data_IF_543920578755
#
_entry.id   IF_543920578755
#
_cell.length_a   1.000
_cell.length_b   1.000
_cell.length_c   1.000
_cell.angle_alpha   90.00
_cell.angle_beta   90.00
_cell.angle_gamma   90.00
#
_symmetry.space_group_name_H-M   'P 1'
#
loop_
_entity.id
_entity.type
_entity.pdbx_description
1 polymer ?
#
# COMPACT_ATOMS: atom_id res chain seq x y z
N UNK A 1 27.22 17.54 18.07
CA UNK A 1 25.54 17.00 18.40
C UNK A 1 24.77 18.00 19.11
N UNK A 2 23.74 18.14 18.33
CA UNK A 2 23.00 19.21 18.97
C UNK A 2 21.25 18.90 19.12
N UNK A 3 21.56 18.41 20.01
CA UNK A 3 19.87 18.54 20.13
C UNK A 3 18.87 19.40 19.79
N UNK A 4 17.99 19.31 18.67
CA UNK A 4 16.87 19.99 18.84
C UNK A 4 15.80 19.59 19.22
N UNK A 5 14.59 20.37 20.30
CA UNK A 5 13.48 20.00 21.02
C UNK A 5 12.56 20.84 20.72
N UNK A 6 11.56 20.49 20.07
CA UNK A 6 10.39 20.36 19.10
C UNK A 6 9.02 20.59 20.33
N UNK A 7 8.63 21.45 20.65
CA UNK A 7 7.89 21.75 21.74
C UNK A 7 6.02 21.60 21.33
N UNK A 8 5.85 20.77 21.77
CA UNK A 8 4.38 19.94 21.95
C UNK A 8 3.18 21.50 22.29
N UNK A 9 3.00 22.11 21.30
CA UNK A 9 1.62 22.75 21.25
C UNK A 9 0.29 21.74 22.19
N UNK A 10 0.12 22.38 23.38
CA UNK A 10 -1.00 21.67 23.88
C UNK A 10 -2.47 22.50 23.43
N UNK A 11 -3.58 21.84 22.65
CA UNK A 11 -4.73 22.35 22.74
C UNK A 11 -5.76 21.63 23.85
N UNK A 12 -5.95 22.53 24.76
CA UNK A 12 -6.99 21.71 25.13
C UNK A 12 -8.50 22.14 25.06
N UNK A 13 -9.35 20.91 24.62
CA UNK A 13 -10.86 21.24 24.52
C UNK A 13 -12.27 22.34 25.07
N UNK A 14 -12.33 23.05 24.54
CA UNK A 14 -13.14 23.69 25.18
C UNK A 14 -14.53 23.08 25.48
N UNK A 15 -14.72 23.40 26.94
CA UNK A 15 -16.40 22.40 27.05
C UNK A 15 -17.49 23.73 27.00
N UNK A 16 -18.74 23.24 26.12
CA UNK A 16 -19.59 23.95 26.13
C UNK A 16 -20.92 22.78 26.49
N UNK A 17 -21.32 23.04 27.80
CA UNK A 17 -22.48 21.74 27.82
C UNK A 17 -23.82 21.80 27.99
N UNK A 18 -24.27 21.74 26.74
CA UNK A 18 -25.61 21.47 26.45
C UNK A 18 -25.89 20.67 25.33
N UNK A 19 -26.14 19.31 25.42
CA UNK A 19 -27.38 18.85 24.69
C UNK A 19 -27.38 17.49 25.35
N UNK A 20 -27.86 16.73 26.18
CA UNK A 20 -28.68 15.18 26.09
C UNK A 20 -29.90 15.32 25.26
N UNK A 21 -29.57 14.26 24.40
CA UNK A 21 -30.76 13.74 23.70
C UNK A 21 -30.46 12.14 23.49
N UNK A 22 -31.27 11.15 23.76
CA UNK A 22 -31.34 9.63 23.98
C UNK A 22 -31.04 9.37 21.73
N UNK A 23 -30.73 8.88 21.89
CA UNK A 23 -30.76 8.58 20.53
C UNK A 23 -29.53 6.65 20.71
N UNK A 24 -29.91 5.58 20.00
CA UNK A 24 -29.36 4.24 20.42
C UNK A 24 -28.47 4.40 19.55
N UNK A 25 -27.40 4.06 19.92
CA UNK A 25 -25.96 3.93 19.33
C UNK A 25 -25.93 2.47 18.57
N UNK A 26 -26.28 2.52 17.34
CA UNK A 26 -25.79 1.88 15.99
C UNK A 26 -24.63 2.38 15.66
N UNK A 27 -23.60 1.89 16.26
CA UNK A 27 -22.47 2.67 15.13
C UNK A 27 -22.30 1.79 14.03
N UNK A 28 -22.65 2.04 12.89
CA UNK A 28 -22.34 1.13 11.69
C UNK A 28 -21.10 0.96 11.40
N UNK A 29 -20.89 -0.11 10.39
CA UNK A 29 -19.50 -0.52 10.09
C UNK A 29 -18.66 0.42 9.03
N UNK A 30 -19.98 1.11 8.71
CA UNK A 30 -19.19 2.36 7.72
C UNK A 30 -18.74 3.78 8.55
N UNK A 31 -18.97 3.78 10.30
CA UNK A 31 -18.25 4.75 10.72
C UNK A 31 -17.17 4.32 10.97
N UNK A 32 -16.81 3.12 10.99
CA UNK A 32 -15.46 2.55 11.66
C UNK A 32 -13.90 2.69 10.23
N UNK A 33 -14.79 3.20 9.09
CA UNK A 33 -13.77 3.39 7.98
C UNK A 33 -13.37 4.70 7.83
N UNK A 34 -14.54 6.08 8.10
CA UNK A 34 -13.86 7.50 8.11
C UNK A 34 -13.15 7.84 9.38
N UNK A 35 -12.95 6.83 10.75
CA UNK A 35 -12.86 7.44 11.74
C UNK A 35 -10.75 6.87 11.96
N UNK A 36 -10.52 5.94 11.25
CA UNK A 36 -8.74 5.51 11.54
C UNK A 36 -7.96 6.41 10.07
N UNK A 37 -9.15 6.50 9.37
CA UNK A 37 -8.21 6.85 7.70
C UNK A 37 -6.89 8.18 8.43
N UNK A 38 -7.42 8.74 9.52
CA UNK A 38 -6.67 10.25 9.90
C UNK A 38 -5.79 9.82 10.78
N UNK A 39 -5.07 8.50 10.82
CA UNK A 39 -3.75 8.27 11.31
C UNK A 39 -2.67 8.03 10.81
N UNK A 40 -3.05 7.29 9.90
CA UNK A 40 -1.97 7.26 8.54
C UNK A 40 -1.65 8.88 8.14
N UNK A 41 -0.36 8.63 8.21
CA UNK A 41 0.76 9.65 8.03
C UNK A 41 0.20 10.29 6.12
N UNK A 42 0.04 11.79 6.18
CA UNK A 42 -0.08 12.37 4.46
C UNK A 42 1.34 12.15 4.39
N UNK A 43 2.06 11.35 4.36
CA UNK A 43 3.59 11.23 3.70
C UNK A 43 3.20 10.82 2.48
N UNK A 44 3.16 11.38 1.69
CA UNK A 44 3.07 12.11 0.04
C UNK A 44 4.72 11.65 -0.05
N UNK A 45 4.96 11.21 -1.48
CA UNK A 45 6.31 10.83 -1.80
C UNK A 45 7.27 11.59 -1.23
N UNK A 46 8.14 11.32 -0.31
CA UNK A 46 9.22 11.73 0.15
C UNK A 46 10.48 12.04 -0.92
N UNK A 47 10.51 12.99 -1.56
CA UNK A 47 12.07 13.59 -2.33
C UNK A 47 12.91 13.33 -1.16
N UNK A 48 14.00 12.40 -1.25
CA UNK A 48 14.75 12.18 -0.31
C UNK A 48 15.83 13.44 -1.10
N UNK A 49 15.91 14.83 -0.75
CA UNK A 49 16.48 16.12 -1.00
C UNK A 49 17.45 15.33 -0.42
N UNK A 50 18.12 14.70 0.23
CA UNK A 50 19.79 14.98 0.86
C UNK A 50 20.28 14.11 -0.40
N UNK A 51 20.31 13.53 -1.55
CA UNK A 51 21.06 13.43 -2.12
C UNK A 51 21.02 13.61 -3.74
N UNK A 52 21.70 15.10 -3.75
CA UNK A 52 22.67 15.93 -4.82
C UNK A 52 23.30 14.68 -5.58
N UNK A 53 23.92 13.08 -5.52
CA UNK A 53 24.43 12.78 -6.13
C UNK A 53 24.31 11.76 -6.95
N UNK A 54 24.76 11.13 -8.23
CA UNK A 54 24.42 10.53 -9.26
C UNK A 54 23.75 9.71 -8.65
N UNK A 55 22.27 9.12 -8.33
CA UNK A 55 21.52 8.44 -8.55
C UNK A 55 20.62 8.56 -7.05
N UNK A 56 19.39 8.60 -6.98
CA UNK A 56 18.65 8.88 -5.81
C UNK A 56 17.56 7.25 -6.04
N UNK A 57 17.18 7.25 -4.09
CA UNK A 57 16.29 6.08 -3.79
C UNK A 57 14.91 7.24 -3.52
N UNK A 58 13.76 7.11 -4.19
CA UNK A 58 12.54 7.43 -4.32
C UNK A 58 11.98 6.71 -3.35
N UNK A 59 10.90 7.21 -2.75
CA UNK A 59 9.88 6.08 -1.67
C UNK A 59 8.93 6.61 -1.57
N UNK A 60 7.78 5.61 -2.06
CA UNK A 60 6.25 5.94 -1.97
C UNK A 60 5.59 4.41 -0.91
N UNK A 61 5.14 4.87 0.09
CA UNK A 61 4.44 4.22 1.11
C UNK A 61 2.73 3.82 0.45
N UNK A 62 2.24 2.96 0.99
CA UNK A 62 0.62 2.52 1.06
C UNK A 62 0.07 3.82 2.18
N UNK A 63 -1.07 4.53 0.96
CA UNK A 63 -1.53 5.91 1.59
C UNK A 63 -3.03 5.67 0.94
N UNK A 64 -3.34 4.85 0.02
CA UNK A 64 -4.77 4.11 -0.42
C UNK A 64 -5.65 3.41 0.52
N UNK A 65 -5.27 3.12 1.97
CA UNK A 65 -5.87 2.87 2.92
C UNK A 65 -6.03 1.10 2.05
N UNK A 66 -7.60 0.83 2.59
CA UNK A 66 -8.15 -0.69 2.85
C UNK A 66 -8.42 -0.92 1.08
N UNK A 67 -8.20 -2.17 0.69
CA UNK A 67 -8.20 -2.71 -0.39
C UNK A 67 -10.10 -2.89 -0.97
N UNK A 68 -10.84 -2.94 -1.54
CA UNK A 68 -12.03 -3.25 -2.08
C UNK A 68 -12.14 -4.72 -2.29
N UNK A 69 -13.01 -5.69 -1.95
CA UNK A 69 -13.18 -6.88 -2.40
C UNK A 69 -13.79 -6.54 -3.67
N UNK A 70 -13.38 -7.67 -5.17
CA UNK A 70 -13.78 -7.81 -6.26
C UNK A 70 -14.69 -8.87 -6.18
N UNK A 71 -16.18 -8.29 -6.18
CA UNK A 71 -17.03 -9.27 -6.84
C UNK A 71 -17.10 -9.40 -7.48
N UNK A 72 -16.90 -9.67 -8.85
CA UNK A 72 -16.84 -10.79 -9.74
C UNK A 72 -15.55 -11.64 -9.63
N UNK A 73 -14.95 -11.32 -8.94
CA UNK A 73 -14.09 -12.75 -8.06
C UNK A 73 -14.02 -13.68 -7.13
N UNK A 74 -15.22 -14.49 -7.13
CA UNK A 74 -15.83 -14.99 -5.84
C UNK A 74 -14.86 -16.05 -5.42
N UNK A 75 -14.31 -16.14 -4.15
CA UNK A 75 -13.80 -17.37 -3.55
C UNK A 75 -14.13 -18.81 -3.53
N UNK A 76 -12.87 -19.37 -4.16
CA UNK A 76 -13.15 -21.16 -4.17
C UNK A 76 -14.31 -21.53 -5.10
N UNK A 77 -14.16 -20.31 -6.31
CA UNK A 77 -15.04 -20.81 -7.84
C UNK A 77 -14.39 -21.20 -9.07
N UNK A 78 -14.52 -22.31 -9.19
CA UNK A 78 -13.45 -23.02 -10.45
C UNK A 78 -14.29 -22.11 -11.70
N UNK A 79 -13.92 -20.78 -12.33
CA UNK A 79 -14.67 -20.02 -13.01
C UNK A 79 -14.05 -19.40 -14.05
N UNK A 80 -12.33 -20.00 -14.41
CA UNK A 80 -11.63 -19.55 -15.07
C UNK A 80 -9.84 -18.81 -14.60
N UNK A 81 -9.48 -18.37 -15.41
CA UNK A 81 -8.05 -17.63 -15.01
C UNK A 81 -8.43 -16.56 -13.93
N UNK A 82 -8.45 -16.40 -12.40
CA UNK A 82 -8.66 -15.25 -11.32
C UNK A 82 -7.81 -13.82 -11.93
N UNK A 83 -6.67 -14.40 -12.59
CA UNK A 83 -5.83 -13.07 -12.56
C UNK A 83 -6.14 -12.18 -13.58
N UNK A 84 -6.85 -12.79 -14.42
CA UNK A 84 -6.89 -12.14 -15.75
C UNK A 84 -8.65 -11.33 -15.16
N UNK A 85 -9.26 -11.84 -14.38
CA UNK A 85 -10.19 -10.88 -13.70
C UNK A 85 -10.26 -9.69 -12.91
N UNK A 86 -8.69 -9.28 -12.08
CA UNK A 86 -8.37 -8.60 -11.72
C UNK A 86 -9.11 -7.19 -12.49
N UNK A 87 -9.36 -6.40 -11.36
CA UNK A 87 -9.94 -5.05 -12.38
C UNK A 87 -9.29 -3.72 -11.19
N UNK A 88 -8.11 -3.43 -11.92
CA UNK A 88 -7.01 -1.86 -11.51
C UNK A 88 -7.84 -0.67 -12.41
N UNK A 89 -9.03 -0.90 -11.92
CA UNK A 89 -9.98 0.78 -12.20
C UNK A 89 -9.58 1.28 -10.61
N UNK A 90 -9.79 2.54 -10.79
CA UNK A 90 -9.62 3.60 -9.70
C UNK A 90 -10.41 3.35 -8.32
N UNK A 91 -11.43 2.64 -8.57
CA UNK A 91 -12.63 2.43 -7.02
C UNK A 91 -12.28 1.20 -6.46
N UNK A 92 -10.72 0.32 -7.03
CA UNK A 92 -10.36 -0.45 -6.43
C UNK A 92 -8.95 -0.73 -6.17
N UNK A 93 -8.26 0.58 -6.62
CA UNK A 93 -6.81 0.92 -6.46
C UNK A 93 -7.02 1.91 -5.32
N UNK A 94 -7.68 3.11 -5.33
CA UNK A 94 -7.93 4.18 -4.52
C UNK A 94 -9.23 3.85 -3.81
N UNK A 95 -10.27 3.25 -3.04
CA UNK A 95 -11.70 2.74 -2.75
C UNK A 95 -11.66 4.04 -1.61
N UNK A 96 -11.16 4.62 -1.13
CA UNK A 96 -11.25 5.96 -0.47
C UNK A 96 -11.32 7.01 -1.11
N UNK A 97 -10.64 7.41 -2.49
CA UNK A 97 -10.61 8.61 -3.09
C UNK A 97 -9.40 9.84 -1.80
N UNK A 98 -8.42 8.92 -1.72
CA UNK A 98 -7.42 10.01 -0.80
C UNK A 98 -6.71 10.21 -2.13
N UNK A 99 -6.19 11.20 -1.92
CA UNK A 99 -4.51 11.55 -2.67
C UNK A 99 -3.74 10.75 -2.83
N UNK A 100 -3.75 10.12 -2.91
CA UNK A 100 -2.70 8.69 -2.99
C UNK A 100 -1.91 8.48 -4.02
N UNK A 101 -1.62 9.46 -4.72
CA UNK A 101 -1.10 9.30 -6.34
C UNK A 101 0.00 10.28 -6.37
N UNK A 102 0.85 9.46 -6.56
CA UNK A 102 2.08 10.00 -6.39
C UNK A 102 3.01 10.43 -7.65
N UNK A 103 4.07 11.15 -8.02
CA UNK A 103 4.38 11.52 -9.61
C UNK A 103 5.96 11.57 -8.92
N UNK A 104 6.66 10.48 -9.27
CA UNK A 104 8.01 10.20 -8.70
C UNK A 104 8.90 10.99 -10.03
N UNK A 105 9.86 11.90 -9.53
CA UNK A 105 11.03 11.95 -10.41
C UNK A 105 11.74 11.83 -9.89
N UNK A 106 13.02 10.98 -10.96
CA UNK A 106 14.60 10.33 -10.56
C UNK A 106 15.39 11.58 -10.51
N UNK A 107 16.62 11.87 -9.76
CA UNK A 107 17.97 12.17 -10.25
C UNK A 107 18.26 12.63 -11.65
N UNK A 108 19.63 12.59 -11.83
CA UNK A 108 20.37 12.13 -12.66
C UNK A 108 21.28 10.89 -12.23
N UNK A 109 21.26 9.81 -13.07
CA UNK A 109 21.75 8.38 -12.88
C UNK A 109 20.85 7.30 -12.71
N UNK A 110 21.39 6.69 -11.87
CA UNK A 110 21.00 5.56 -11.77
C UNK A 110 20.21 5.23 -10.61
N UNK A 111 18.28 5.26 -10.56
CA UNK A 111 17.67 5.51 -9.24
C UNK A 111 17.21 4.61 -9.18
N UNK A 112 16.30 4.31 -7.77
CA UNK A 112 15.59 3.50 -7.41
C UNK A 112 14.16 4.08 -6.87
N UNK A 113 13.16 3.51 -7.57
CA UNK A 113 12.05 3.88 -6.82
C UNK A 113 11.45 2.71 -6.22
N UNK A 114 11.21 2.93 -4.62
CA UNK A 114 10.81 1.99 -3.87
C UNK A 114 9.07 2.17 -3.60
N UNK A 115 8.23 1.24 -3.68
CA UNK A 115 7.03 1.20 -3.07
C UNK A 115 7.09 0.15 -1.91
N UNK A 116 6.39 0.62 -0.76
CA UNK A 116 6.04 -0.09 0.75
C UNK A 116 4.89 -0.11 0.58
N UNK A 117 4.06 -1.48 0.34
CA UNK A 117 3.21 -1.90 1.28
C UNK A 117 2.82 -2.81 2.28
N UNK A 118 2.15 -1.77 2.89
CA UNK A 118 2.20 -2.33 4.60
C UNK A 118 0.99 -3.12 5.24
N UNK A 119 1.20 -3.80 6.07
CA UNK A 119 0.29 -4.75 6.33
C UNK A 119 -0.67 -3.46 7.50
N UNK A 120 -2.08 -3.88 7.39
CA UNK A 120 -2.49 -3.54 8.29
C UNK A 120 -3.93 -4.12 8.80
N UNK A 121 -4.53 -4.34 9.87
CA UNK A 121 -5.46 -5.55 10.46
C UNK A 121 -6.66 -4.81 11.02
N UNK A 122 -8.11 -5.32 11.14
CA UNK A 122 -8.42 -5.08 12.20
C UNK A 122 -8.06 -5.22 13.55
N UNK A 123 -8.44 -4.11 14.48
CA UNK A 123 -7.76 -4.31 15.96
C UNK A 123 -8.41 -5.66 16.81
N UNK A 124 -9.16 -5.93 16.69
CA UNK A 124 -9.35 -7.31 17.21
C UNK A 124 -8.58 -8.25 16.94
N UNK A 125 -7.56 -8.04 15.80
CA UNK A 125 -6.60 -8.95 15.01
C UNK A 125 -5.39 -8.80 15.20
N UNK A 126 -5.01 -7.14 15.35
CA UNK A 126 -3.49 -7.04 15.53
C UNK A 126 -3.05 -7.10 17.15
N UNK A 127 -4.76 -6.56 18.10
CA UNK A 127 -4.61 -6.81 19.08
C UNK A 127 -4.40 -8.30 20.14
N UNK A 128 -4.68 -9.53 18.87
CA UNK A 128 -3.85 -10.69 19.49
C UNK A 128 -2.69 -10.98 19.38
N UNK A 129 -1.74 -10.09 18.69
CA UNK A 129 0.02 -10.10 18.22
C UNK A 129 0.77 -8.91 18.92
N UNK A 130 -0.10 -8.43 19.86
CA UNK A 130 0.63 -7.35 21.13
C UNK A 130 1.50 -7.76 21.99
N UNK A 131 3.30 -7.72 21.88
CA UNK A 131 3.76 -8.03 23.34
C UNK A 131 3.49 -7.38 24.62
N UNK A 132 4.25 -7.42 25.47
CA UNK A 132 3.85 -6.75 26.69
C UNK A 132 4.24 -4.93 26.88
N UNK A 133 4.83 -4.66 25.61
CA UNK A 133 4.91 -3.44 25.79
C UNK A 133 4.54 -2.51 24.33
N UNK A 134 3.35 -3.44 23.81
CA UNK A 134 2.27 -2.77 22.93
C UNK A 134 2.82 -3.14 21.64
N UNK A 135 3.78 -3.87 21.26
CA UNK A 135 4.46 -3.66 19.74
C UNK A 135 3.75 -4.87 19.38
N UNK A 136 3.74 -4.61 17.78
CA UNK A 136 3.12 -5.31 17.03
C UNK A 136 3.65 -6.67 16.07
N UNK A 137 3.11 -7.81 16.36
CA UNK A 137 3.99 -9.05 15.74
C UNK A 137 3.18 -8.90 14.29
N UNK A 138 3.52 -8.11 13.43
CA UNK A 138 2.91 -8.23 11.83
C UNK A 138 3.30 -9.43 11.54
N UNK A 139 4.19 -10.07 11.41
CA UNK A 139 4.27 -11.77 11.16
C UNK A 139 3.44 -12.39 11.91
N UNK A 140 3.24 -11.81 12.39
CA UNK A 140 2.14 -13.09 13.89
C UNK A 140 0.87 -13.19 12.91
N UNK A 141 0.47 -11.53 12.36
CA UNK A 141 -0.84 -10.97 12.47
C UNK A 141 -1.10 -11.44 10.49
N UNK A 142 0.35 -11.91 9.72
CA UNK A 142 0.06 -12.49 8.83
C UNK A 142 -0.70 -13.83 8.70
N UNK A 143 -0.29 -15.12 9.64
CA UNK A 143 -0.65 -16.00 9.92
C UNK A 143 -2.42 -16.01 10.22
N UNK A 144 -3.58 -14.94 10.17
CA UNK A 144 -5.06 -15.01 10.64
C UNK A 144 -5.68 -14.70 9.36
N UNK A 145 -5.73 -15.97 8.88
CA UNK A 145 -6.34 -16.74 6.93
C UNK A 145 -7.67 -17.31 7.53
N UNK A 146 -8.54 -16.75 8.86
CA UNK A 146 -9.73 -17.75 9.02
C UNK A 146 -10.74 -16.46 8.18
N UNK A 147 -10.96 -15.43 8.14
CA UNK A 147 -11.57 -14.39 7.88
C UNK A 147 -11.15 -13.45 6.84
N UNK A 148 -11.71 -13.31 5.48
CA UNK A 148 -11.56 -12.59 4.33
C UNK A 148 -11.23 -11.02 4.86
N UNK A 149 -10.29 -10.16 5.03
CA UNK A 149 -9.72 -8.77 5.26
C UNK A 149 -9.49 -8.78 6.87
N UNK A 150 -10.05 -10.15 7.57
CA UNK A 150 -8.59 -9.76 8.90
C UNK A 150 -7.99 -9.64 9.30
N UNK A 151 -6.76 -9.10 8.01
CA UNK A 151 -5.69 -8.15 8.10
C UNK A 151 -5.53 -8.07 6.07
N UNK A 152 -4.52 -6.92 5.78
CA UNK A 152 -4.30 -7.12 4.55
C UNK A 152 -3.12 -5.93 3.93
N UNK A 153 -2.95 -5.48 3.00
CA UNK A 153 -2.23 -4.82 2.66
C UNK A 153 -2.89 -3.34 2.59
N UNK A 154 -2.41 -2.39 2.97
CA UNK A 154 -3.12 -1.02 2.49
C UNK A 154 -2.76 -0.76 1.09
N UNK A 155 -3.33 0.02 0.18
CA UNK A 155 -2.68 0.43 -1.31
C UNK A 155 -2.30 1.37 -1.45
N UNK A 156 -1.53 1.75 -2.36
CA UNK A 156 -0.87 2.66 -2.69
C UNK A 156 -0.74 3.34 -3.97
N UNK A 157 -2.39 3.18 -4.12
CA UNK A 157 -3.19 4.48 -4.90
C UNK A 157 -2.76 4.14 -6.89
N UNK A 158 -2.28 4.94 -7.18
CA UNK A 158 -1.79 4.87 -8.72
C UNK A 158 -1.04 5.74 -8.95
N UNK A 159 0.20 5.04 -8.59
CA UNK A 159 1.63 5.80 -8.63
C UNK A 159 2.51 6.05 -10.21
N UNK A 160 3.07 7.23 -10.40
CA UNK A 160 3.31 7.57 -11.94
C UNK A 160 4.85 7.47 -11.64
N UNK A 161 5.82 6.82 -12.52
CA UNK A 161 7.31 7.40 -12.57
C UNK A 161 7.13 8.17 -13.92
N UNK A 162 7.95 9.28 -13.78
CA UNK A 162 7.97 10.33 -14.54
C UNK A 162 9.01 10.31 -15.91
N UNK A 163 10.32 9.72 -15.14
CA UNK A 163 11.62 9.87 -16.39
C UNK A 163 12.18 8.36 -16.25
N UNK A 164 11.60 7.24 -16.26
CA UNK A 164 12.49 5.98 -15.77
C UNK A 164 13.25 5.76 -17.06
N UNK A 165 14.79 5.29 -16.66
CA UNK A 165 15.99 4.93 -17.87
C UNK A 165 16.06 3.75 -16.86
N UNK A 166 15.93 2.42 -17.72
CA UNK A 166 16.10 0.96 -16.99
C UNK A 166 17.58 0.88 -17.50
N UNK A 167 17.75 -0.92 -17.62
CA UNK A 167 18.53 -1.33 -17.99
C UNK A 167 18.82 -1.06 -19.65
N UNK A 168 20.24 -0.40 -19.75
CA UNK A 168 20.56 -0.07 -21.38
C UNK A 168 20.49 1.93 -21.71
N UNK A 169 19.93 2.38 -20.47
CA UNK A 169 20.00 3.97 -19.86
C UNK A 169 20.50 4.02 -18.45
N UNK A 170 20.08 4.98 -18.06
CA UNK A 170 20.81 4.84 -16.81
C UNK A 170 21.20 4.02 -15.79
N UNK A 171 20.13 3.28 -15.41
CA UNK A 171 20.26 2.00 -14.95
C UNK A 171 19.20 1.62 -13.90
N UNK A 172 18.19 2.34 -14.06
CA UNK A 172 16.91 2.81 -12.78
C UNK A 172 16.56 1.58 -12.58
N UNK A 173 15.60 1.39 -11.28
CA UNK A 173 15.47 0.46 -10.52
C UNK A 173 14.18 0.50 -10.04
N UNK A 174 12.93 -0.45 -9.85
CA UNK A 174 11.89 -0.05 -9.06
C UNK A 174 12.09 -1.53 -8.26
N UNK A 175 11.29 -1.18 -7.33
CA UNK A 175 11.44 -2.37 -5.89
C UNK A 175 9.66 -2.17 -5.29
N UNK A 176 9.42 -3.05 -5.35
CA UNK A 176 8.23 -3.61 -4.86
C UNK A 176 8.11 -4.58 -3.00
N UNK A 177 7.73 -3.98 -2.06
CA UNK A 177 8.05 -4.31 -0.79
C UNK A 177 6.49 -4.91 -0.10
N UNK A 178 5.90 -6.06 -0.39
CA UNK A 178 4.94 -6.44 0.50
C UNK A 178 4.11 -7.39 0.71
N UNK A 179 3.77 -7.73 1.44
CA UNK A 179 3.41 -9.51 2.28
C UNK A 179 2.61 -9.95 1.11
N UNK A 180 3.30 -10.77 0.42
CA UNK A 180 2.74 -11.78 -0.84
C UNK A 180 2.12 -10.78 -1.87
N UNK A 181 2.71 -9.70 -2.17
CA UNK A 181 2.35 -8.56 -3.63
C UNK A 181 3.13 -9.43 -4.73
N UNK A 182 2.35 -9.37 -5.56
CA UNK A 182 2.62 -9.79 -6.77
C UNK A 182 2.49 -8.57 -7.98
N UNK A 183 2.52 -8.75 -9.47
CA UNK A 183 2.96 -7.79 -9.99
C UNK A 183 2.33 -8.21 -11.27
N UNK A 184 1.36 -7.99 -12.39
CA UNK A 184 0.77 -8.14 -13.23
C UNK A 184 1.33 -6.76 -14.55
N UNK A 185 1.84 -7.19 -15.43
CA UNK A 185 1.68 -5.98 -16.73
C UNK A 185 0.36 -6.38 -17.06
N UNK A 186 -0.50 -4.52 -17.35
CA UNK A 186 -1.50 -4.60 -17.58
C UNK A 186 -1.01 -3.76 -19.28
N UNK A 187 -0.58 -2.71 -19.19
CA UNK A 187 -0.39 -2.60 -21.02
C UNK A 187 1.17 -1.97 -20.84
N UNK A 188 2.24 -2.24 -22.18
CA UNK A 188 3.35 -2.24 -22.24
C UNK A 188 2.95 -1.20 -23.67
N UNK A 189 3.63 -0.44 -23.83
CA UNK A 189 3.67 0.36 -25.00
C UNK A 189 5.45 0.94 -24.98
N UNK A 190 5.87 1.47 -26.25
CA UNK A 190 7.26 1.85 -26.61
C UNK A 190 8.20 2.64 -25.88
N UNK A 191 7.21 3.77 -24.98
CA UNK A 191 7.61 4.47 -23.70
C UNK A 191 6.64 4.55 -22.69
N UNK A 192 6.05 3.50 -22.49
CA UNK A 192 5.19 3.17 -21.00
C UNK A 192 4.80 2.11 -20.97
N UNK A 193 5.14 1.78 -19.85
CA UNK A 193 4.54 0.10 -19.19
C UNK A 193 3.99 0.35 -17.99
N UNK A 194 2.14 0.06 -17.81
CA UNK A 194 1.44 0.12 -16.69
C UNK A 194 1.81 -1.17 -15.73
N UNK A 195 1.48 -1.34 -14.41
CA UNK A 195 2.10 -2.19 -13.48
C UNK A 195 0.49 -2.51 -12.88
N UNK A 196 0.00 -3.52 -12.36
CA UNK A 196 -1.32 -3.61 -11.59
C UNK A 196 -0.27 -4.57 -10.40
N UNK A 197 -0.59 -4.25 -9.00
CA UNK A 197 -0.15 -4.38 -7.52
C UNK A 197 -0.94 -5.23 -7.46
N UNK A 198 -1.26 -6.55 -6.95
CA UNK A 198 -2.23 -7.26 -5.98
C UNK A 198 -1.80 -8.23 -5.42
N UNK A 199 -2.11 -8.71 -3.83
CA UNK A 199 -1.91 -9.61 -3.09
C UNK A 199 -1.93 -10.71 -4.01
N UNK A 200 -1.13 -12.16 -3.56
CA UNK A 200 -1.85 -13.41 -4.23
C UNK A 200 -1.35 -14.49 -2.71
N UNK A 201 -2.22 -14.39 -2.03
CA UNK A 201 -1.86 -15.10 -0.37
C UNK A 201 -2.54 -17.04 -0.95
N UNK A 202 -0.87 -17.35 -0.25
CA UNK A 202 -1.10 -19.03 -1.29
C UNK A 202 -0.09 -18.85 -2.17
N UNK A 203 0.29 -18.05 -2.97
CA UNK A 203 1.14 -18.12 -4.27
C UNK A 203 0.95 -19.05 -5.14
N UNK A 204 -0.70 -18.87 -5.54
CA UNK A 204 -0.97 -20.60 -6.56
C UNK A 204 -1.99 -19.82 -7.28
N UNK A 205 -1.99 -18.45 -8.00
CA UNK A 205 -3.07 -18.05 -8.44
C UNK A 205 -4.17 -18.18 -8.93
N UNK A 206 -4.32 -18.38 -7.69
CA UNK A 206 -6.23 -18.97 -7.87
C UNK A 206 -7.20 -18.16 -6.29
N UNK A 207 -8.09 -17.29 -6.64
CA UNK A 207 -8.78 -16.56 -5.33
C UNK A 207 -9.46 -18.06 -4.25
N UNK A 208 -8.79 -17.90 -3.56
CA UNK A 208 -8.99 -18.24 -2.44
C UNK A 208 -9.81 -18.31 -1.20
N UNK A 209 -9.63 -18.56 0.27
CA UNK A 209 -10.94 -17.65 0.79
C UNK A 209 -9.59 -16.97 2.02
N UNK A 210 -8.40 -17.24 2.12
CA UNK A 210 -7.36 -15.99 2.77
C UNK A 210 -7.84 -15.04 2.82
N UNK A 211 -7.13 -14.50 3.98
CA UNK A 211 -7.60 -12.88 4.60
C UNK A 211 -7.04 -11.64 3.20
N UNK A 212 -6.21 -11.99 2.08
CA UNK A 212 -5.83 -10.76 1.55
C UNK A 212 -6.06 -10.89 0.32
N UNK A 213 -6.39 -13.04 -0.07
CA UNK A 213 -5.79 -12.97 -1.13
C UNK A 213 -6.89 -12.08 -2.42
N UNK A 214 -5.83 -11.85 -3.56
CA UNK A 214 -6.43 -11.02 -4.42
C UNK A 214 -7.02 -9.64 -4.40
N UNK A 215 -6.36 -8.95 -3.03
CA UNK A 215 -6.89 -7.75 -3.23
C UNK A 215 -6.27 -7.11 -4.15
N UNK A 216 -6.46 -6.29 -5.19
CA UNK A 216 -5.86 -5.00 -5.87
C UNK A 216 -5.22 -4.01 -5.15
N UNK A 217 -3.90 -3.79 -5.12
CA UNK A 217 -3.75 -2.63 -4.04
C UNK A 217 -2.64 -1.69 -4.85
N UNK A 218 -2.78 -1.92 -6.20
CA UNK A 218 -2.46 -0.30 -6.81
C UNK A 218 -2.25 -0.13 -8.25
N UNK A 219 -1.34 0.61 -8.95
CA UNK A 219 -1.11 0.34 -10.12
C UNK A 219 0.45 1.47 -10.18
N UNK A 220 0.96 0.66 -11.31
CA UNK A 220 2.26 1.93 -11.22
C UNK A 220 2.29 2.48 -12.87
N UNK A 221 2.19 3.40 -13.15
CA UNK A 221 2.50 3.99 -14.58
C UNK A 221 4.08 4.00 -14.25
N UNK A 222 4.78 3.69 -15.19
CA UNK A 222 6.04 3.76 -15.57
C UNK A 222 6.10 4.71 -16.92
N UNK A 223 6.60 5.60 -16.81
CA UNK A 223 6.85 6.35 -18.22
C UNK A 223 8.63 6.08 -18.43
N UNK A 224 9.06 5.42 -19.44
CA UNK A 224 10.45 5.22 -19.52
C UNK A 224 10.79 5.58 -21.19
N UNK A 225 11.96 5.65 -21.23
CA UNK A 225 12.58 6.22 -22.58
C UNK A 225 13.04 4.99 -23.89
N UNK A 226 12.63 4.09 -23.67
CA UNK A 226 12.13 2.58 -24.42
C UNK A 226 13.60 1.68 -23.45
N UNK A 227 14.17 1.62 -22.60
CA UNK A 227 15.11 0.87 -21.57
C UNK A 227 14.61 0.45 -20.79
N UNK A 228 12.95 -0.32 -20.71
CA UNK A 228 12.53 -0.43 -19.65
C UNK A 228 12.67 -2.20 -19.56
N UNK A 229 13.01 -2.68 -18.86
CA UNK A 229 13.04 -4.35 -18.74
C UNK A 229 12.49 -4.59 -17.50
N UNK A 230 11.63 -5.16 -17.53
CA UNK A 230 10.55 -6.18 -16.27
C UNK A 230 11.36 -7.29 -15.49
N UNK A 231 12.17 -7.72 -16.95
CA UNK A 231 12.78 -9.44 -15.66
C UNK A 231 14.40 -8.61 -14.87
N UNK A 232 14.79 -7.80 -15.56
CA UNK A 232 16.02 -6.90 -15.13
C UNK A 232 15.92 -5.42 -13.89
N UNK A 233 14.55 -4.91 -13.94
CA UNK A 233 14.66 -3.59 -13.67
C UNK A 233 13.52 -3.56 -12.50
N UNK A 234 12.88 -4.75 -12.33
CA UNK A 234 11.70 -4.93 -11.53
C UNK A 234 12.26 -5.97 -10.29
N UNK A 235 12.40 -5.48 -9.26
CA UNK A 235 12.33 -6.84 -7.80
C UNK A 235 10.98 -6.16 -6.77
N UNK A 236 10.70 -7.96 -6.33
CA UNK A 236 9.70 -8.15 -5.58
C UNK A 236 9.93 -8.96 -4.63
N UNK A 237 9.87 -7.91 -2.73
CA UNK A 237 9.75 -8.82 -1.99
C UNK A 237 8.58 -9.14 -1.16
N UNK A 238 8.00 -10.13 -1.51
CA UNK A 238 6.87 -10.70 -1.29
C UNK A 238 6.89 -11.17 -0.03
N UNK A 239 8.02 -11.43 0.92
CA UNK A 239 8.52 -11.53 2.36
C UNK A 239 8.00 -10.57 2.80
N UNK A 240 7.97 -9.67 2.75
CA UNK A 240 7.90 -8.37 3.50
C UNK A 240 6.79 -8.49 4.77
N UNK A 241 6.67 -8.06 5.93
CA UNK A 241 5.69 -8.17 7.42
C UNK A 241 5.72 -6.56 7.40
N UNK A 242 6.33 -5.22 7.11
CA UNK A 242 6.14 -4.19 7.74
C UNK A 242 4.85 -3.57 7.83
N UNK A 243 4.39 -3.27 9.00
CA UNK A 243 2.93 -3.12 8.81
C UNK A 243 2.84 -1.69 9.14
N UNK A 244 1.52 -1.02 8.85
CA UNK A 244 1.06 0.42 9.19
C UNK A 244 1.76 1.34 10.23
N UNK A 245 1.89 0.49 11.37
CA UNK A 245 2.20 1.14 12.49
C UNK A 245 2.54 -0.08 13.62
N UNK A 246 3.54 0.47 14.22
CA UNK A 246 4.20 -0.47 15.22
C UNK A 246 3.48 -1.11 16.90
N UNK A 247 2.92 0.42 16.74
CA UNK A 247 2.85 0.39 18.23
C UNK A 247 1.18 0.58 18.54
N UNK A 248 0.05 -0.08 18.93
CA UNK A 248 -1.15 0.08 19.82
C UNK A 248 -1.61 0.97 20.50
#
# INVERSE_FOLDING_TARGET
MSYINIQKNHLEPSNDPHNMESGENHSSWEDWKNNWNHQADDSHAQESSDNMGNGAEIYSQSDAGIPLENPNLPAGVEDGNDIDKLDFGSQYTNSNGMDSSDNLLGTEGANTFKFDLLLNAKPEIYQKHLDGEGRIDWAGVTGENTNYHDHWLDGIGQETIIDFSGNGGDGDKIQIDGHTVTVKVIEELDNKVTLGLYADQGADGTRGNDAHDFDVVGKITVNHDGHFNYGSDLSINAGSVAGAFEFA
#
